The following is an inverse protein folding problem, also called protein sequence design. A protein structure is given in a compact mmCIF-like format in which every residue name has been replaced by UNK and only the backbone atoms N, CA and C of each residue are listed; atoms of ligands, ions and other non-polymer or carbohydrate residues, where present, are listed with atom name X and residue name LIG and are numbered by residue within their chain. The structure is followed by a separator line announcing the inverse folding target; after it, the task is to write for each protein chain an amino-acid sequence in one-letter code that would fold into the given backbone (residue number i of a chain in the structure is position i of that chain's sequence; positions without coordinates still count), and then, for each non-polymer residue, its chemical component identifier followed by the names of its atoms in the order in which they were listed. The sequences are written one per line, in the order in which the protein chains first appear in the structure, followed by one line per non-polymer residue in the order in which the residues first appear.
data_IF_166662772123
#
_entry.id   IF_166662772123
#
_cell.length_a   1.000
_cell.length_b   1.000
_cell.length_c   1.000
_cell.angle_alpha   90.00
_cell.angle_beta   90.00
_cell.angle_gamma   90.00
#
_symmetry.space_group_name_H-M   'P 1'
#
loop_
_entity.id
_entity.type
_entity.pdbx_description
1 polymer ?
#
# COMPACT_ATOMS: atom_id res chain seq x y z
N UNK A 1 -24.57 65.28 7.38
CA UNK A 1 -24.38 63.79 7.15
C UNK A 1 -22.98 63.31 7.09
N UNK A 2 -22.55 63.22 8.23
CA UNK A 2 -20.83 62.67 7.94
C UNK A 2 -20.74 61.68 7.90
N UNK A 3 -20.41 60.66 6.77
CA UNK A 3 -20.04 58.99 6.21
C UNK A 3 -18.84 59.00 7.45
N UNK A 4 -18.99 58.22 8.56
CA UNK A 4 -17.44 57.62 8.82
C UNK A 4 -17.21 56.20 8.43
N UNK A 5 -16.25 56.53 7.13
CA UNK A 5 -15.65 54.89 6.81
C UNK A 5 -14.77 54.34 8.01
N UNK A 6 -15.21 53.40 8.41
CA UNK A 6 -14.06 52.09 9.55
C UNK A 6 -13.56 51.53 8.11
N UNK A 7 -12.12 51.65 8.78
CA UNK A 7 -10.98 50.87 7.57
C UNK A 7 -10.90 49.40 8.11
N UNK A 8 -10.96 48.20 7.55
CA UNK A 8 -11.21 46.63 8.02
C UNK A 8 -9.85 46.57 8.48
N UNK A 9 -8.89 46.44 9.20
CA UNK A 9 -7.88 45.74 9.62
C UNK A 9 -7.88 44.42 9.27
N UNK A 10 -7.35 44.08 7.98
CA UNK A 10 -6.68 42.44 7.70
C UNK A 10 -5.63 41.87 8.79
N UNK A 11 -5.91 41.46 9.57
CA UNK A 11 -5.10 40.60 10.58
C UNK A 11 -4.68 39.13 9.57
N UNK A 12 -3.40 39.53 9.09
CA UNK A 12 -2.85 38.46 8.70
C UNK A 12 -2.41 37.17 9.34
N UNK A 13 -2.53 36.30 9.42
CA UNK A 13 -2.06 35.15 10.22
C UNK A 13 -0.62 34.59 9.94
N UNK A 14 0.46 34.99 10.93
CA UNK A 14 1.01 34.23 10.52
C UNK A 14 1.09 32.42 10.72
N UNK A 15 1.60 32.27 8.52
CA UNK A 15 2.19 30.95 8.29
C UNK A 15 3.09 30.72 8.95
N UNK A 16 3.06 30.08 10.11
CA UNK A 16 3.86 29.07 10.88
C UNK A 16 4.45 27.83 9.66
N UNK A 17 5.58 28.70 9.00
CA UNK A 17 7.01 27.44 8.42
C UNK A 17 6.56 26.11 9.17
N UNK A 18 6.43 25.57 8.38
CA UNK A 18 6.72 24.07 8.75
C UNK A 18 8.07 23.60 8.90
N UNK A 19 8.66 23.90 9.20
CA UNK A 19 10.37 23.51 9.53
C UNK A 19 10.40 21.82 8.82
N UNK A 20 10.59 22.02 7.37
CA UNK A 20 10.79 20.73 7.11
C UNK A 20 12.53 20.25 7.28
N UNK A 21 12.49 19.30 8.30
CA UNK A 21 13.70 18.81 9.01
C UNK A 21 13.94 18.02 8.22
N UNK A 22 15.17 17.75 7.51
CA UNK A 22 15.42 17.69 5.84
C UNK A 22 16.00 15.67 6.92
N UNK A 23 15.13 14.52 6.37
CA UNK A 23 14.97 13.59 6.93
C UNK A 23 16.28 13.22 6.55
N UNK A 24 17.50 11.87 7.83
CA UNK A 24 18.55 11.22 7.40
C UNK A 24 18.25 10.51 5.96
N UNK A 25 19.07 10.90 4.65
CA UNK A 25 19.60 9.66 3.79
C UNK A 25 19.78 8.23 4.26
N UNK A 26 19.70 7.54 3.70
CA UNK A 26 20.25 6.01 3.86
C UNK A 26 21.48 5.84 3.72
N UNK A 27 21.98 5.28 4.32
CA UNK A 27 23.20 5.05 4.22
C UNK A 27 23.86 4.21 2.58
N UNK A 28 24.73 4.41 1.97
CA UNK A 28 24.89 3.76 1.15
C UNK A 28 25.61 2.38 1.26
N UNK A 29 25.76 2.00 2.10
CA UNK A 29 26.44 0.42 2.65
C UNK A 29 25.41 0.42 3.93
N UNK A 30 24.54 -0.58 4.03
CA UNK A 30 23.91 -1.24 5.07
C UNK A 30 24.62 -2.47 5.83
N UNK A 31 24.73 -3.04 6.98
CA UNK A 31 25.62 -4.09 7.37
C UNK A 31 24.31 -4.07 8.66
N UNK A 32 23.29 -5.59 8.52
CA UNK A 32 22.36 -5.27 9.19
C UNK A 32 22.89 -7.02 10.06
N UNK A 33 23.23 -7.44 11.37
CA UNK A 33 23.11 -8.50 11.59
C UNK A 33 21.80 -9.27 11.31
N UNK A 34 22.29 -10.39 10.96
CA UNK A 34 21.46 -11.62 11.11
C UNK A 34 20.10 -12.04 11.83
N UNK A 35 19.31 -11.38 11.93
CA UNK A 35 18.01 -11.56 12.72
C UNK A 35 16.64 -12.29 12.50
N UNK A 36 16.66 -13.69 13.06
CA UNK A 36 15.53 -14.20 12.93
C UNK A 36 14.14 -13.80 13.04
N UNK A 37 14.51 -12.74 13.76
CA UNK A 37 12.57 -12.24 14.37
C UNK A 37 12.20 -10.88 13.77
N UNK A 38 11.38 -10.11 13.22
CA UNK A 38 10.49 -9.27 13.00
C UNK A 38 11.21 -8.12 13.18
N UNK A 39 11.93 -7.01 12.38
CA UNK A 39 13.30 -6.19 12.67
C UNK A 39 12.05 -5.03 13.41
N UNK A 40 12.67 -3.96 14.36
CA UNK A 40 11.46 -2.97 14.89
C UNK A 40 11.26 -1.91 13.75
N UNK A 41 10.28 -1.67 13.79
CA UNK A 41 10.20 -0.93 13.04
C UNK A 41 9.89 0.94 13.46
N UNK A 42 10.03 0.50 15.06
CA UNK A 42 10.50 2.04 15.45
C UNK A 42 12.15 2.29 16.08
N UNK A 43 12.77 1.45 15.06
CA UNK A 43 14.36 1.78 15.36
C UNK A 43 14.85 1.80 14.28
N UNK A 44 15.34 3.19 13.79
CA UNK A 44 15.90 3.40 12.79
C UNK A 44 17.33 3.04 12.56
N UNK A 45 17.75 3.30 11.04
CA UNK A 45 19.25 2.50 11.51
C UNK A 45 20.67 3.71 11.82
N UNK A 46 20.33 3.99 12.00
CA UNK A 46 21.22 5.96 12.39
C UNK A 46 20.86 6.60 13.29
N UNK A 47 19.93 5.69 14.18
CA UNK A 47 19.40 7.26 15.44
C UNK A 47 18.72 6.19 16.64
N UNK A 48 18.69 6.94 17.52
CA UNK A 48 18.14 6.10 18.48
C UNK A 48 16.90 5.64 18.22
N UNK A 49 16.10 4.80 19.06
CA UNK A 49 14.76 3.99 18.80
C UNK A 49 13.91 4.98 19.31
N UNK A 50 12.44 5.68 18.18
CA UNK A 50 11.62 6.56 18.29
C UNK A 50 10.69 6.48 19.93
N UNK A 51 10.98 8.09 20.26
CA UNK A 51 10.10 8.83 21.49
C UNK A 51 9.07 9.52 21.48
N UNK A 52 8.54 10.10 20.21
CA UNK A 52 7.91 11.08 19.52
C UNK A 52 7.08 11.01 17.97
N UNK A 53 5.73 11.23 18.26
CA UNK A 53 4.95 10.98 16.92
C UNK A 53 5.97 11.53 15.77
N UNK A 54 6.59 12.62 16.16
CA UNK A 54 7.09 13.83 14.78
C UNK A 54 8.11 13.18 14.44
N UNK A 55 8.53 12.09 15.23
CA UNK A 55 10.17 11.63 14.57
C UNK A 55 9.71 10.37 13.26
N UNK A 56 8.11 9.82 13.26
CA UNK A 56 7.77 9.20 12.88
C UNK A 56 7.51 9.46 11.24
N UNK A 57 7.43 10.51 10.51
CA UNK A 57 7.76 10.76 9.12
C UNK A 57 8.63 10.71 8.59
N UNK A 58 10.07 11.00 9.20
CA UNK A 58 11.56 10.28 8.59
C UNK A 58 11.78 8.81 9.15
N UNK A 59 11.12 8.25 10.03
CA UNK A 59 11.06 6.69 9.83
C UNK A 59 10.06 5.94 8.97
N UNK A 60 9.37 6.77 8.42
CA UNK A 60 8.21 6.53 7.66
C UNK A 60 9.38 6.15 5.92
N UNK A 61 9.99 7.25 5.52
CA UNK A 61 10.16 7.59 4.43
C UNK A 61 11.82 6.57 4.03
N UNK A 62 12.27 6.40 5.89
CA UNK A 62 13.12 5.46 5.87
C UNK A 62 12.88 4.08 5.22
N UNK A 63 11.69 3.59 5.86
CA UNK A 63 11.06 2.16 5.62
C UNK A 63 10.81 2.46 3.98
N UNK A 64 10.51 3.02 3.34
CA UNK A 64 10.16 3.42 2.07
C UNK A 64 11.41 3.01 1.53
N UNK A 65 12.39 3.90 1.98
CA UNK A 65 13.93 3.88 0.92
C UNK A 65 14.13 1.99 0.63
N UNK A 66 13.97 1.56 2.56
CA UNK A 66 14.98 0.32 2.47
C UNK A 66 13.77 -0.59 1.62
N UNK A 67 12.66 -0.50 1.31
CA UNK A 67 11.57 -1.00 0.04
C UNK A 67 12.12 -0.95 -1.15
N UNK A 68 12.61 0.12 -1.27
CA UNK A 68 12.90 0.00 -2.56
C UNK A 68 14.30 0.06 -2.71
N UNK A 69 14.84 -0.06 -2.04
CA UNK A 69 16.41 -0.59 -2.29
C UNK A 69 16.79 -2.11 -2.21
N UNK A 70 16.11 -2.89 -1.53
CA UNK A 70 16.13 -4.42 -1.11
C UNK A 70 15.35 -5.18 -2.05
N UNK A 71 13.90 -4.48 -2.30
CA UNK A 71 12.84 -5.17 -2.83
C UNK A 71 12.05 -4.84 -4.62
N UNK A 72 11.78 -3.62 -4.22
CA UNK A 72 10.84 -3.43 -5.36
C UNK A 72 11.27 -2.47 -6.04
N UNK A 73 12.53 -1.99 -5.90
CA UNK A 73 13.08 -1.03 -7.13
C UNK A 73 12.83 0.25 -6.82
N UNK A 74 13.45 1.57 -7.63
CA UNK A 74 12.47 2.83 -7.25
C UNK A 74 11.45 3.08 -8.19
N UNK A 75 11.06 3.95 -7.21
CA UNK A 75 9.57 4.24 -7.70
C UNK A 75 10.09 5.93 -8.05
N UNK A 76 9.66 6.18 -9.75
CA UNK A 76 9.99 7.52 -9.82
C UNK A 76 8.99 8.49 -9.43
N UNK A 77 9.45 10.08 -9.18
CA UNK A 77 8.48 11.15 -9.14
C UNK A 77 7.23 10.79 -10.27
N UNK A 78 6.35 12.43 -9.76
CA UNK A 78 5.47 12.92 -10.71
C UNK A 78 6.33 12.87 -12.05
N UNK A 79 5.95 12.56 -13.36
CA UNK A 79 6.46 12.58 -14.96
C UNK A 79 6.28 14.40 -14.85
N UNK A 80 7.39 14.89 -15.62
CA UNK A 80 7.87 16.52 -16.03
C UNK A 80 6.58 16.89 -16.62
N UNK A 81 5.63 16.24 -17.31
CA UNK A 81 4.41 16.87 -17.95
C UNK A 81 3.33 14.99 -17.67
N UNK A 82 2.15 15.43 -17.64
CA UNK A 82 1.03 14.57 -17.55
C UNK A 82 -0.37 15.22 -18.05
N UNK A 83 -1.20 14.61 -18.90
CA UNK A 83 -2.31 15.12 -19.28
C UNK A 83 -3.05 14.03 -19.19
N UNK A 84 -5.07 14.35 -19.26
CA UNK A 84 -5.82 13.24 -19.03
C UNK A 84 -6.73 13.54 -19.87
N UNK A 85 -7.80 12.94 -20.47
CA UNK A 85 -8.79 13.30 -21.33
C UNK A 85 -9.66 11.61 -20.76
N UNK A 86 -10.94 12.07 -20.85
CA UNK A 86 -12.01 11.53 -21.16
C UNK A 86 -13.65 11.56 -22.41
N UNK A 87 -13.11 10.77 -22.73
CA UNK A 87 -14.03 9.86 -23.83
C UNK A 87 -15.16 8.62 -23.31
N UNK A 88 -16.27 9.23 -22.92
CA UNK A 88 -17.46 7.94 -22.40
C UNK A 88 -16.86 7.91 -20.66
N UNK A 89 -16.98 6.19 -20.90
CA UNK A 89 -15.99 5.74 -19.32
C UNK A 89 -14.61 5.63 -20.04
N UNK A 90 -13.98 5.97 -20.59
CA UNK A 90 -12.43 5.96 -20.69
C UNK A 90 -11.59 7.29 -19.98
N UNK A 91 -10.83 6.81 -18.93
CA UNK A 91 -10.16 8.08 -19.07
C UNK A 91 -8.65 7.44 -19.25
N UNK A 92 -7.62 8.21 -20.53
CA UNK A 92 -6.66 8.30 -20.94
C UNK A 92 -5.43 9.31 -20.34
N UNK A 93 -4.75 9.02 -19.53
CA UNK A 93 -3.68 9.58 -19.09
C UNK A 93 -2.50 9.20 -20.19
N UNK A 94 -1.86 10.37 -19.96
CA UNK A 94 -0.61 10.51 -21.02
C UNK A 94 0.40 11.16 -20.03
N UNK A 95 1.27 10.67 -20.50
CA UNK A 95 2.84 10.79 -19.28
C UNK A 95 4.15 11.57 -20.49
N UNK A 96 5.03 11.99 -20.04
CA UNK A 96 5.85 12.90 -20.46
C UNK A 96 6.81 12.58 -19.62
N UNK A 97 8.40 11.77 -19.78
CA UNK A 97 9.42 11.96 -19.10
C UNK A 97 10.83 11.90 -20.42
N UNK A 98 11.77 13.39 -19.73
CA UNK A 98 12.70 13.23 -20.74
C UNK A 98 13.07 12.82 -22.37
N UNK A 99 12.00 13.67 -23.01
CA UNK A 99 11.53 13.75 -24.28
C UNK A 99 10.78 12.45 -24.66
N UNK A 100 10.36 11.12 -23.95
CA UNK A 100 9.46 10.15 -23.92
C UNK A 100 8.14 10.48 -23.88
N UNK A 101 7.41 9.67 -24.37
CA UNK A 101 5.83 9.51 -23.83
C UNK A 101 5.27 7.95 -24.16
N UNK A 102 4.33 8.02 -23.10
CA UNK A 102 3.72 6.98 -22.83
C UNK A 102 2.15 7.18 -22.75
N UNK A 103 1.32 6.20 -22.71
CA UNK A 103 0.00 6.47 -22.46
C UNK A 103 -0.57 5.24 -21.76
N UNK A 104 -1.61 5.31 -21.12
CA UNK A 104 -2.29 4.01 -20.51
C UNK A 104 -3.75 4.59 -20.22
N UNK A 105 -4.98 3.44 -20.40
CA UNK A 105 -6.21 4.48 -20.24
C UNK A 105 -7.12 3.15 -18.91
N UNK A 106 -7.64 3.70 -18.25
CA UNK A 106 -8.49 3.18 -17.27
C UNK A 106 -10.46 3.44 -17.30
N UNK A 107 -10.96 2.29 -16.89
CA UNK A 107 -12.57 2.28 -17.48
C UNK A 107 -13.10 2.56 -16.56
N UNK A 108 -13.81 3.75 -16.31
CA UNK A 108 -14.81 4.18 -14.93
C UNK A 108 -15.93 3.54 -15.32
N UNK A 109 -16.34 2.81 -14.14
CA UNK A 109 -18.16 3.03 -13.91
C UNK A 109 -18.55 3.52 -12.84
N UNK A 110 -19.36 4.86 -13.15
CA UNK A 110 -20.01 5.72 -12.34
C UNK A 110 -21.02 5.01 -11.87
N UNK A 111 -21.54 5.05 -10.15
CA UNK A 111 -22.43 4.95 -9.78
C UNK A 111 -23.72 5.27 -10.63
N UNK A 112 -25.51 4.81 -9.82
CA UNK A 112 -26.11 5.30 -10.47
C UNK A 112 -27.15 5.90 -9.60
N UNK A 113 -26.73 5.86 -7.81
CA UNK A 113 -27.71 5.68 -7.14
C UNK A 113 -27.16 6.80 -5.94
N UNK A 114 -26.12 7.68 -6.57
CA UNK A 114 -25.36 8.71 -6.02
C UNK A 114 -24.98 10.04 -5.76
N UNK A 115 -25.12 10.89 -5.89
CA UNK A 115 -24.55 12.18 -5.89
C UNK A 115 -22.69 12.23 -6.16
N UNK A 116 -22.47 13.27 -7.24
CA UNK A 116 -21.47 13.19 -7.42
C UNK A 116 -20.45 14.79 -6.35
N UNK A 117 -19.20 14.65 -6.44
CA UNK A 117 -18.27 13.51 -6.66
C UNK A 117 -18.07 12.37 -5.99
N UNK A 118 -18.18 11.62 -6.93
CA UNK A 118 -18.14 9.99 -6.21
C UNK A 118 -16.61 9.69 -5.55
N UNK A 119 -16.99 8.87 -4.22
CA UNK A 119 -15.35 7.89 -4.03
C UNK A 119 -15.49 7.15 -5.03
N UNK A 120 -14.52 6.14 -5.45
CA UNK A 120 -13.77 5.41 -5.82
C UNK A 120 -12.93 4.01 -5.00
N UNK A 121 -12.85 2.78 -6.12
CA UNK A 121 -11.79 2.03 -5.65
C UNK A 121 -11.09 1.91 -7.33
N UNK A 122 -9.79 1.98 -7.21
CA UNK A 122 -9.18 1.03 -8.42
C UNK A 122 -8.89 -0.28 -8.04
N UNK A 123 -9.55 -0.85 -8.99
CA UNK A 123 -9.42 -2.46 -8.85
C UNK A 123 -8.53 -3.08 -9.61
N UNK A 124 -7.01 -3.10 -9.52
CA UNK A 124 -6.43 -4.00 -10.21
C UNK A 124 -6.80 -5.20 -11.52
N UNK A 125 -7.13 -5.02 -12.31
CA UNK A 125 -7.82 -5.56 -13.50
C UNK A 125 -9.11 -5.78 -13.45
N UNK A 126 -9.83 -6.74 -12.23
CA UNK A 126 -11.25 -6.92 -11.87
C UNK A 126 -11.66 -7.02 -10.27
N UNK A 127 -12.74 -6.02 -9.82
CA UNK A 127 -12.97 -6.11 -8.55
C UNK A 127 -12.99 -7.53 -8.50
N UNK A 128 -12.82 -8.29 -7.04
CA UNK A 128 -12.96 -9.37 -7.15
C UNK A 128 -14.09 -9.22 -5.57
N UNK A 129 -13.83 -8.24 -4.89
CA UNK A 129 -14.53 -7.77 -3.81
C UNK A 129 -16.29 -7.00 -4.29
N UNK A 130 -17.08 -7.39 -3.23
CA UNK A 130 -18.53 -6.98 -3.60
C UNK A 130 -18.22 -5.04 -3.27
N UNK A 131 -18.15 -4.53 -4.11
CA UNK A 131 -18.16 -3.33 -3.80
C UNK A 131 -19.63 -2.32 -4.07
N UNK A 132 -19.90 -1.65 -3.10
CA UNK A 132 -21.05 -0.90 -3.22
C UNK A 132 -21.52 0.02 -4.49
N UNK A 133 -22.79 -0.18 -4.65
CA UNK A 133 -23.44 0.48 -6.00
C UNK A 133 -23.19 2.20 -5.72
N UNK A 134 -23.12 2.93 -4.52
CA UNK A 134 -22.34 3.88 -4.25
C UNK A 134 -21.14 4.68 -4.36
N UNK A 135 -20.17 3.61 -4.41
CA UNK A 135 -18.60 3.92 -4.98
C UNK A 135 -18.41 3.85 -6.61
N UNK A 136 -17.81 4.49 -6.92
CA UNK A 136 -17.16 4.57 -8.45
C UNK A 136 -15.83 2.74 -8.40
N UNK A 137 -16.39 2.20 -9.58
CA UNK A 137 -14.92 1.57 -9.76
C UNK A 137 -14.24 2.11 -11.57
N UNK A 138 -12.81 1.61 -11.04
CA UNK A 138 -11.86 2.31 -11.85
C UNK A 138 -11.14 0.84 -12.14
N UNK A 139 -11.14 0.29 -13.25
CA UNK A 139 -10.78 -0.70 -13.70
C UNK A 139 -9.24 -0.34 -14.27
N UNK A 140 -8.17 -0.66 -13.87
CA UNK A 140 -6.58 -0.55 -14.43
C UNK A 140 -6.10 -1.33 -14.14
N UNK A 141 -5.68 -1.85 -16.04
CA UNK A 141 -4.70 -2.88 -16.17
C UNK A 141 -3.50 -2.81 -15.92
N UNK A 142 -3.11 -3.18 -14.50
CA UNK A 142 -1.83 -2.76 -14.15
C UNK A 142 -1.13 -3.90 -14.97
N UNK A 143 -0.79 -4.51 -15.60
CA UNK A 143 -0.05 -5.76 -16.07
C UNK A 143 0.39 -4.88 -17.37
N UNK A 144 -0.29 -3.85 -17.81
CA UNK A 144 0.55 -3.06 -19.01
C UNK A 144 1.24 -2.25 -18.25
N UNK A 145 1.83 -1.81 -17.41
CA UNK A 145 2.69 -0.97 -16.95
C UNK A 145 4.05 -1.87 -16.62
N UNK A 146 4.07 -3.10 -16.70
CA UNK A 146 5.18 -3.99 -16.65
C UNK A 146 4.39 -5.48 -16.78
N UNK A 147 4.85 -5.79 -18.08
CA UNK A 147 4.77 -7.25 -18.27
C UNK A 147 5.10 -7.99 -17.34
N UNK A 148 4.57 -9.30 -17.13
CA UNK A 148 4.78 -10.34 -15.98
C UNK A 148 5.65 -11.25 -16.30
N UNK A 149 5.75 -11.75 -17.70
CA UNK A 149 6.15 -12.55 -17.85
C UNK A 149 7.91 -11.73 -18.75
N UNK A 150 7.97 -10.66 -18.81
CA UNK A 150 9.36 -9.70 -19.61
C UNK A 150 9.93 -8.76 -18.74
N UNK A 151 10.23 -8.54 -17.90
CA UNK A 151 11.20 -7.60 -17.13
C UNK A 151 11.61 -6.41 -18.82
N UNK A 152 11.79 -5.07 -17.99
CA UNK A 152 12.06 -3.70 -18.68
C UNK A 152 11.03 -3.36 -20.03
N UNK A 153 9.73 -4.40 -19.50
CA UNK A 153 8.63 -4.39 -20.71
C UNK A 153 7.85 -4.07 -20.27
N UNK A 154 6.55 -3.06 -20.93
CA UNK A 154 5.57 -2.06 -20.85
C UNK A 154 5.27 -1.02 -20.60
N UNK A 155 4.48 -0.23 -20.65
CA UNK A 155 4.28 0.93 -20.81
C UNK A 155 5.41 1.98 -19.84
N UNK A 156 5.40 1.37 -18.57
CA UNK A 156 6.17 1.97 -17.44
C UNK A 156 7.69 2.58 -18.33
N UNK A 157 8.16 0.78 -18.82
CA UNK A 157 9.58 1.26 -19.46
C UNK A 157 9.78 1.86 -20.50
N UNK A 158 8.60 1.76 -21.15
CA UNK A 158 8.89 2.50 -22.51
C UNK A 158 9.31 4.48 -22.27
N UNK A 159 8.69 4.64 -20.37
CA UNK A 159 8.70 5.78 -20.45
C UNK A 159 10.37 6.00 -19.75
N UNK A 160 10.99 5.38 -18.42
CA UNK A 160 11.96 5.18 -17.83
C UNK A 160 12.83 4.31 -18.43
N UNK A 161 12.41 4.13 -19.46
CA UNK A 161 13.43 2.36 -20.03
C UNK A 161 13.66 0.94 -19.40
N UNK A 162 13.75 0.63 -20.08
CA UNK A 162 13.86 -1.04 -20.30
C UNK A 162 15.01 -1.46 -18.80
N UNK A 163 16.47 -0.90 -18.98
CA UNK A 163 16.91 -1.01 -17.80
C UNK A 163 16.53 -0.25 -16.10
N UNK A 164 15.47 0.25 -16.09
CA UNK A 164 14.89 0.77 -14.92
C UNK A 164 14.94 -0.09 -13.88
N UNK A 165 15.37 -0.10 -12.63
CA UNK A 165 15.45 -1.05 -11.71
C UNK A 165 14.29 -1.69 -10.65
N UNK A 166 12.90 -0.61 -11.45
CA UNK A 166 11.73 -0.84 -10.75
C UNK A 166 10.69 -2.44 -10.99
N UNK A 167 10.61 -2.99 -10.21
CA UNK A 167 9.71 -4.21 -10.31
C UNK A 167 8.25 -4.44 -11.00
N UNK A 168 7.70 -5.06 -11.46
CA UNK A 168 6.27 -4.58 -11.85
C UNK A 168 5.53 -4.55 -10.42
N UNK A 169 5.51 -4.27 -9.55
CA UNK A 169 4.58 -4.20 -8.32
C UNK A 169 4.62 -2.44 -8.30
N UNK A 170 5.90 -2.07 -7.98
CA UNK A 170 6.19 -0.75 -7.56
C UNK A 170 5.73 0.31 -9.37
N UNK A 171 5.66 -0.28 -10.13
CA UNK A 171 5.41 0.27 -11.15
C UNK A 171 3.92 0.38 -11.69
N UNK A 172 3.27 -1.03 -10.97
CA UNK A 172 1.99 -0.37 -10.76
C UNK A 172 1.35 0.60 -9.69
N UNK A 173 1.68 0.57 -8.86
CA UNK A 173 1.58 1.59 -7.97
C UNK A 173 1.64 2.91 -8.11
N UNK A 174 2.70 3.74 -9.06
CA UNK A 174 3.24 4.68 -9.95
C UNK A 174 2.12 5.22 -10.98
N UNK A 175 1.43 3.95 -11.31
CA UNK A 175 0.46 4.24 -12.15
C UNK A 175 -0.85 4.73 -11.42
N UNK A 176 -1.37 3.91 -10.15
CA UNK A 176 -2.19 4.08 -9.62
C UNK A 176 -2.11 6.06 -9.35
N UNK A 177 -1.08 6.33 -9.04
CA UNK A 177 -0.74 7.58 -8.52
C UNK A 177 -1.00 9.02 -9.31
N UNK A 178 -0.48 8.22 -10.91
CA UNK A 178 -0.84 8.56 -12.14
C UNK A 178 -2.73 8.66 -12.51
N UNK A 179 -3.16 7.67 -12.19
CA UNK A 179 -4.57 7.84 -12.26
C UNK A 179 -5.17 8.98 -11.17
N UNK A 180 -4.65 8.94 -9.81
CA UNK A 180 -5.25 10.22 -9.32
C UNK A 180 -5.11 11.66 -9.56
N UNK A 181 -3.60 11.68 -9.91
CA UNK A 181 -3.19 12.84 -11.11
C UNK A 181 -4.35 12.91 -12.21
N UNK A 182 -4.77 12.08 -13.12
CA UNK A 182 -5.47 12.70 -14.07
C UNK A 182 -7.12 12.73 -13.48
N UNK A 183 -7.61 12.35 -12.29
CA UNK A 183 -8.75 12.53 -11.95
C UNK A 183 -8.85 13.80 -11.35
N UNK A 184 -7.42 14.32 -10.61
CA UNK A 184 -7.42 15.51 -10.34
C UNK A 184 -7.65 17.07 -11.80
N UNK A 185 -6.94 16.19 -12.55
CA UNK A 185 -6.94 16.76 -13.57
C UNK A 185 -8.10 17.28 -14.65
N UNK A 186 -9.21 16.35 -14.36
CA UNK A 186 -10.60 15.69 -15.41
C UNK A 186 -12.10 15.77 -14.49
N UNK A 187 -12.07 16.94 -13.56
CA UNK A 187 -13.58 17.16 -12.65
C UNK A 187 -14.82 16.71 -13.81
N UNK A 188 -14.48 16.60 -14.96
CA UNK A 188 -15.82 15.93 -15.80
C UNK A 188 -15.51 14.47 -15.36
N UNK A 189 -14.60 13.68 -15.33
CA UNK A 189 -15.00 12.23 -14.76
C UNK A 189 -15.85 11.84 -13.48
N UNK A 190 -16.34 13.29 -12.29
CA UNK A 190 -17.36 13.11 -11.11
C UNK A 190 -16.75 12.03 -10.14
N UNK A 191 -15.26 11.99 -10.02
CA UNK A 191 -14.60 11.07 -8.66
C UNK A 191 -14.04 12.21 -8.13
N UNK A 192 -14.45 12.11 -6.72
CA UNK A 192 -13.65 12.66 -5.60
C UNK A 192 -12.11 12.03 -5.32
N UNK A 193 -10.94 12.70 -6.20
CA UNK A 193 -9.57 12.03 -6.00
C UNK A 193 -9.01 11.79 -4.97
N UNK A 194 -10.20 12.66 -3.38
CA UNK A 194 -9.45 12.53 -2.27
C UNK A 194 -9.91 11.13 -1.59
N UNK A 195 -11.51 10.93 -2.01
CA UNK A 195 -11.31 9.46 -1.40
C UNK A 195 -11.23 8.32 -2.56
N UNK A 196 -10.38 7.71 -2.86
CA UNK A 196 -9.79 6.71 -4.04
C UNK A 196 -9.32 5.44 -3.05
N UNK A 197 -9.87 4.53 -3.24
CA UNK A 197 -8.96 3.64 -2.35
C UNK A 197 -8.65 2.50 -3.53
N UNK A 198 -7.83 1.46 -3.33
CA UNK A 198 -7.26 0.67 -4.31
C UNK A 198 -7.80 -0.63 -3.87
N UNK A 199 -8.32 -2.12 -4.67
CA UNK A 199 -8.26 -3.00 -4.55
C UNK A 199 -7.49 -4.47 -5.59
N UNK A 200 -7.58 -5.60 -5.03
CA UNK A 200 -6.97 -6.71 -6.01
C UNK A 200 -6.90 -7.87 -5.44
N UNK A 201 -7.07 -8.91 -5.85
CA UNK A 201 -6.41 -10.34 -5.09
C UNK A 201 -5.54 -11.34 -5.94
N UNK A 202 -5.28 -12.25 -4.97
CA UNK A 202 -3.88 -12.44 -5.22
C UNK A 202 -2.63 -11.75 -5.56
N UNK A 203 -1.92 -11.88 -6.80
CA UNK A 203 -0.98 -10.58 -7.16
C UNK A 203 -0.64 -9.35 -6.97
N UNK A 204 -2.47 -9.23 -7.87
CA UNK A 204 -3.26 -8.13 -7.29
C UNK A 204 -3.11 -7.20 -6.36
N UNK A 205 -3.28 -8.28 -5.32
CA UNK A 205 -3.68 -8.33 -3.64
C UNK A 205 -2.57 -7.86 -3.45
N UNK A 206 -1.27 -8.11 -3.93
CA UNK A 206 0.03 -7.71 -3.54
C UNK A 206 0.03 -6.56 -3.98
N UNK A 207 0.07 -6.10 -5.24
CA UNK A 207 0.05 -4.61 -5.74
C UNK A 207 -0.76 -3.74 -4.94
N UNK A 208 -2.29 -4.23 -4.62
CA UNK A 208 -2.88 -2.91 -3.85
C UNK A 208 -2.05 -2.90 -2.17
N UNK A 209 -1.54 -3.99 -1.75
CA UNK A 209 -1.11 -3.51 -0.52
C UNK A 209 0.33 -2.35 -0.73
N UNK A 210 1.19 -2.31 -2.49
CA UNK A 210 2.00 -1.82 -2.37
C UNK A 210 1.84 -0.38 -2.38
N UNK A 211 0.64 -0.30 -3.67
CA UNK A 211 -0.24 0.75 -3.96
C UNK A 211 -0.24 1.70 -2.72
N UNK A 212 -1.31 0.79 -1.94
CA UNK A 212 -1.51 2.14 -0.66
C UNK A 212 -0.63 2.03 0.16
N UNK A 213 0.51 1.49 0.56
CA UNK A 213 2.13 1.77 1.14
C UNK A 213 3.11 3.04 0.42
N UNK A 214 2.96 3.04 -1.07
CA UNK A 214 3.63 3.77 -1.28
C UNK A 214 2.61 5.23 -1.80
N UNK A 215 1.55 5.39 -2.17
CA UNK A 215 0.74 6.51 -2.63
C UNK A 215 -0.25 6.74 -1.44
N UNK A 216 0.38 7.82 -0.59
CA UNK A 216 -0.29 8.61 0.35
C UNK A 216 -1.81 9.47 0.18
N UNK A 217 -2.17 9.04 -1.40
CA UNK A 217 -3.43 9.72 -1.38
C UNK A 217 -4.43 8.56 -1.89
N UNK A 218 -3.93 7.06 -1.65
CA UNK A 218 -4.97 6.73 -1.50
C UNK A 218 -5.54 6.34 0.00
N UNK A 219 -7.01 6.69 0.31
CA UNK A 219 -7.69 6.00 1.74
C UNK A 219 -8.09 5.41 2.11
N UNK A 220 -8.28 4.18 1.26
CA UNK A 220 -8.44 2.63 1.39
C UNK A 220 -7.92 1.91 0.95
N UNK A 221 -6.89 0.68 1.17
CA UNK A 221 -6.42 -0.17 0.97
C UNK A 221 -7.26 -1.76 1.13
N UNK A 222 -7.31 -2.25 0.08
CA UNK A 222 -8.10 -3.54 0.79
C UNK A 222 -7.98 -4.60 -0.28
N UNK A 223 -6.78 -4.71 -0.18
CA UNK A 223 -6.05 -6.31 -0.67
C UNK A 223 -6.51 -7.48 0.10
N UNK A 224 -6.74 -8.30 -1.05
CA UNK A 224 -7.48 -10.35 -0.98
C UNK A 224 -6.57 -10.82 -1.48
N UNK A 225 -6.19 -12.03 -0.65
CA UNK A 225 -5.37 -13.25 -0.52
C UNK A 225 -4.29 -12.61 -1.21
N UNK A 226 -3.69 -11.90 -1.09
CA UNK A 226 -1.88 -11.69 -1.53
C UNK A 226 -1.21 -12.63 -0.76
N UNK A 227 -1.32 -12.96 0.41
CA UNK A 227 -0.36 -13.98 1.06
C UNK A 227 1.08 -13.30 1.08
N UNK A 228 2.16 -13.89 0.78
CA UNK A 228 3.65 -13.00 1.11
C UNK A 228 3.56 -11.79 0.21
N UNK A 229 4.82 -11.11 1.09
CA UNK A 229 3.95 -9.76 0.05
C UNK A 229 3.30 -8.51 0.34
N UNK A 230 2.40 -8.64 0.41
CA UNK A 230 0.98 -8.37 1.10
C UNK A 230 0.50 -8.30 2.44
N UNK A 231 0.23 -9.47 2.71
CA UNK A 231 -0.42 -9.67 4.61
C UNK A 231 1.02 -10.23 5.44
N UNK A 232 1.88 -11.33 4.44
CA UNK A 232 2.65 -12.47 5.11
C UNK A 232 4.20 -11.73 5.35
N UNK A 233 4.89 -12.35 6.11
CA UNK A 233 6.40 -11.78 6.38
C UNK A 233 7.30 -12.81 6.11
N UNK A 234 8.37 -12.43 5.69
CA UNK A 234 9.45 -13.42 4.76
C UNK A 234 10.18 -14.21 5.49
N UNK A 235 10.34 -13.81 6.58
CA UNK A 235 10.90 -14.63 7.90
C UNK A 235 10.18 -16.10 8.46
N UNK A 236 8.61 -15.44 8.38
CA UNK A 236 8.13 -16.19 9.06
C UNK A 236 7.62 -17.52 7.82
N UNK A 237 7.24 -16.97 6.46
CA UNK A 237 7.30 -18.06 5.41
C UNK A 237 8.57 -19.02 5.26
N UNK A 238 9.43 -18.49 5.44
CA UNK A 238 10.41 -19.19 5.51
C UNK A 238 10.76 -20.38 6.62
N UNK A 239 10.33 -20.15 8.03
CA UNK A 239 10.07 -21.17 8.93
C UNK A 239 9.21 -21.73 8.91
N UNK A 240 8.30 -21.29 7.69
CA UNK A 240 6.91 -22.18 7.90
C UNK A 240 7.41 -23.65 6.53
N UNK A 241 8.08 -22.80 5.59
CA UNK A 241 8.39 -23.88 4.40
C UNK A 241 9.69 -24.64 4.92
N UNK A 242 10.39 -24.36 5.59
CA UNK A 242 11.55 -25.05 6.45
C UNK A 242 10.77 -26.64 7.83
N UNK A 243 9.71 -25.95 8.06
CA UNK A 243 8.92 -27.04 9.09
C UNK A 243 8.58 -28.18 8.33
N UNK A 244 8.67 -27.71 6.84
CA UNK A 244 7.71 -28.79 5.88
C UNK A 244 6.54 -28.32 5.53
N UNK A 245 5.61 -26.94 5.78
CA UNK A 245 4.56 -26.76 5.04
C UNK A 245 5.09 -26.01 3.76
N UNK A 246 4.11 -25.94 2.70
CA UNK A 246 4.81 -25.68 1.39
C UNK A 246 3.90 -24.18 1.35
N UNK A 247 4.63 -23.16 1.52
CA UNK A 247 4.55 -21.91 1.36
C UNK A 247 5.24 -21.17 0.60
N UNK A 248 4.61 -19.84 0.06
CA UNK A 248 5.11 -19.30 -0.80
C UNK A 248 6.30 -18.34 -0.52
N UNK A 249 7.88 -18.77 -0.34
CA UNK A 249 8.97 -17.29 0.25
C UNK A 249 9.70 -16.82 -0.57
N UNK A 250 10.24 -16.06 -0.45
CA UNK A 250 11.29 -14.50 -0.95
C UNK A 250 11.58 -15.43 -2.39
N UNK A 251 12.36 -16.89 -2.22
CA UNK A 251 13.25 -17.41 -3.16
C UNK A 251 12.39 -17.45 -4.26
N UNK A 252 11.03 -18.28 -3.84
CA UNK A 252 10.25 -19.39 -4.79
C UNK A 252 9.73 -17.86 -6.02
N UNK A 253 9.29 -16.66 -5.52
CA UNK A 253 8.49 -15.59 -5.99
C UNK A 253 9.59 -14.84 -7.02
N UNK A 254 10.71 -15.05 -6.55
CA UNK A 254 12.04 -14.05 -7.81
C UNK A 254 12.18 -15.26 -8.70
N UNK A 255 11.91 -16.06 -8.84
CA UNK A 255 12.38 -17.26 -10.07
C UNK A 255 11.71 -17.25 -10.82
N UNK A 256 10.20 -16.83 -11.06
CA UNK A 256 9.39 -16.90 -12.05
C UNK A 256 8.53 -15.74 -12.76
N UNK A 257 9.16 -14.58 -11.80
CA UNK A 257 7.96 -13.77 -11.97
C UNK A 257 8.76 -11.99 -11.72
N UNK A 258 8.33 -10.91 -12.75
CA UNK A 258 9.14 -9.81 -12.57
C UNK A 258 8.52 -8.20 -11.59
N UNK A 259 8.45 -9.19 -10.67
CA UNK A 259 7.28 -8.19 -9.64
C UNK A 259 8.01 -7.61 -8.87
N UNK A 260 9.35 -7.86 -8.24
CA UNK A 260 9.81 -6.80 -7.82
C UNK A 260 11.61 -6.59 -8.68
N UNK A 261 11.83 -5.89 -7.96
CA UNK A 261 13.69 -5.53 -8.51
C UNK A 261 14.11 -6.82 -8.85
N UNK A 262 15.62 -6.91 -9.55
CA UNK A 262 16.04 -7.68 -9.42
C UNK A 262 17.12 -7.94 -8.45
N UNK A 263 17.50 -6.56 -7.61
CA UNK A 263 17.96 -6.65 -6.54
C UNK A 263 17.24 -7.54 -5.48
N UNK A 264 16.21 -7.76 -5.12
CA UNK A 264 15.69 -8.71 -4.21
C UNK A 264 16.22 -10.13 -4.48
N UNK A 265 16.37 -10.00 -5.47
CA UNK A 265 17.12 -12.02 -5.70
C UNK A 265 18.41 -12.00 -4.97
N UNK A 266 19.45 -11.10 -5.20
CA UNK A 266 20.54 -11.21 -4.19
C UNK A 266 20.14 -11.44 -2.08
N UNK A 267 19.10 -11.03 -2.00
CA UNK A 267 18.76 -11.43 -0.67
C UNK A 267 17.54 -12.45 -0.36
N UNK A 268 17.22 -13.42 -1.28
CA UNK A 268 16.12 -14.19 -1.00
C UNK A 268 16.25 -15.34 0.20
N UNK A 269 17.74 -15.93 -0.56
CA UNK A 269 18.39 -17.08 0.76
C UNK A 269 19.13 -16.51 2.05
N UNK A 270 18.85 -15.24 2.13
CA UNK A 270 19.41 -14.74 3.24
C UNK A 270 18.98 -13.34 3.81
N UNK A 271 17.31 -13.86 3.74
CA UNK A 271 16.07 -12.79 4.24
C UNK A 271 16.39 -12.38 5.68
N UNK A 272 17.02 -13.18 6.79
CA UNK A 272 17.23 -12.59 8.08
C UNK A 272 18.01 -11.82 8.12
N UNK A 273 19.10 -11.19 7.14
CA UNK A 273 19.49 -10.25 6.93
C UNK A 273 19.70 -9.04 6.59
N UNK A 274 18.19 -8.72 6.02
CA UNK A 274 17.56 -7.62 5.81
C UNK A 274 16.97 -6.55 6.52
N UNK A 275 17.36 -5.36 7.21
CA UNK A 275 16.70 -4.45 7.67
C UNK A 275 15.67 -3.92 8.03
N UNK A 276 14.14 -5.08 7.22
CA UNK A 276 12.98 -4.67 7.01
C UNK A 276 12.11 -5.91 6.89
N UNK A 277 11.00 -6.08 6.60
CA UNK A 277 10.09 -7.13 6.41
C UNK A 277 8.53 -6.59 6.29
N UNK A 278 7.43 -7.00 5.69
CA UNK A 278 6.41 -6.36 5.03
C UNK A 278 5.65 -5.90 6.16
N UNK A 279 5.72 -6.33 7.82
CA UNK A 279 5.00 -5.86 8.58
C UNK A 279 5.34 -4.35 8.61
N UNK A 280 6.50 -3.68 8.33
CA UNK A 280 6.82 -2.39 7.81
C UNK A 280 6.25 -1.97 6.92
N UNK A 281 5.82 -2.15 6.27
CA UNK A 281 5.21 -2.19 4.90
C UNK A 281 3.51 -1.74 5.13
N UNK A 282 2.91 -2.37 6.27
CA UNK A 282 1.90 -2.30 7.08
C UNK A 282 2.11 -1.08 7.80
N UNK A 283 2.88 -0.83 8.38
CA UNK A 283 3.10 0.43 9.12
C UNK A 283 3.18 2.03 8.47
N UNK A 284 3.37 1.60 6.86
CA UNK A 284 3.73 2.72 6.10
C UNK A 284 2.32 3.23 6.15
N UNK A 285 0.88 2.50 6.46
CA UNK A 285 -0.50 3.36 6.39
C UNK A 285 -1.06 3.96 7.62
N UNK A 286 0.20 3.83 8.67
CA UNK A 286 -0.38 4.74 9.64
C UNK A 286 -0.27 6.17 10.11
N UNK A 287 0.18 7.11 8.83
CA UNK A 287 0.83 8.36 8.68
C UNK A 287 0.99 8.71 7.19
N UNK A 288 0.27 9.77 6.73
CA UNK A 288 -1.34 10.04 7.29
C UNK A 288 -2.18 8.86 7.33
N UNK A 289 -2.40 8.72 8.40
CA UNK A 289 -3.72 7.77 8.96
C UNK A 289 -4.96 7.33 7.62
N UNK A 290 -4.63 6.04 7.43
CA UNK A 290 -5.06 5.99 6.26
C UNK A 290 -5.76 4.43 6.21
N UNK A 291 -6.88 3.58 5.76
CA UNK A 291 -8.14 2.60 5.66
C UNK A 291 -6.93 1.37 5.41
N UNK A 292 -6.48 0.72 5.69
CA UNK A 292 -6.16 -0.88 5.42
C UNK A 292 -6.89 -2.03 6.04
N UNK A 293 -7.45 -3.08 4.88
CA UNK A 293 -8.58 -4.32 6.00
C UNK A 293 -7.51 -5.27 4.55
N UNK A 294 -6.83 -6.21 5.36
CA UNK A 294 -5.93 -7.22 4.91
C UNK A 294 -7.63 -8.61 4.97
N UNK A 295 -7.38 -9.00 3.45
CA UNK A 295 -8.84 -9.84 3.83
C UNK A 295 -8.17 -11.17 2.83
N UNK A 296 -8.07 -12.39 3.56
CA UNK A 296 -6.96 -13.38 3.49
C UNK A 296 -8.09 -14.79 3.65
N UNK A 297 -7.31 -15.61 3.30
CA UNK A 297 -8.19 -16.81 3.17
C UNK A 297 -6.84 -18.23 4.36
N UNK A 298 -7.59 -19.31 5.00
CA UNK A 298 -7.28 -19.78 5.75
C UNK A 298 -6.83 -21.27 5.67
N UNK A 299 -7.22 -21.49 4.48
CA UNK A 299 -7.74 -23.04 3.84
C UNK A 299 -6.65 -23.05 2.76
N UNK A 300 -5.64 -22.55 1.97
CA UNK A 300 -5.08 -22.03 1.66
C UNK A 300 -3.36 -21.71 2.18
N UNK A 301 -2.89 -23.20 2.05
CA UNK A 301 -1.66 -23.05 2.69
C UNK A 301 -0.39 -22.56 1.95
N UNK A 302 -0.13 -22.52 1.27
CA UNK A 302 0.43 -21.34 0.05
C UNK A 302 0.72 -20.37 0.23
N UNK A 303 -0.72 -19.37 0.69
CA UNK A 303 -0.56 -17.85 0.99
C UNK A 303 -0.27 -17.97 2.15
N UNK A 304 0.21 -18.84 3.10
CA UNK A 304 0.80 -18.73 4.31
C UNK A 304 -0.27 -18.51 5.28
N UNK A 305 -1.43 -18.85 5.59
CA UNK A 305 -2.09 -18.02 6.50
C UNK A 305 -1.38 -17.60 8.26
N UNK A 306 -0.64 -18.86 8.93
CA UNK A 306 -0.02 -18.05 9.70
C UNK A 306 0.90 -16.91 10.04
N UNK A 307 1.88 -17.02 8.50
CA UNK A 307 2.38 -15.66 8.50
C UNK A 307 1.67 -14.30 8.08
N UNK A 308 0.86 -14.46 7.19
CA UNK A 308 -0.24 -13.62 7.37
C UNK A 308 -0.47 -12.89 8.50
N UNK A 309 -1.09 -13.48 9.64
CA UNK A 309 -1.84 -13.28 11.21
C UNK A 309 -1.01 -12.20 11.87
N UNK A 310 0.48 -13.16 11.93
CA UNK A 310 1.68 -12.41 12.60
C UNK A 310 2.26 -11.73 12.45
N UNK A 311 2.47 -11.53 10.69
CA UNK A 311 2.87 -10.45 10.06
C UNK A 311 2.21 -9.29 10.08
N UNK A 312 0.70 -9.01 9.68
CA UNK A 312 -0.30 -8.38 10.18
C UNK A 312 -0.33 -7.64 11.59
N UNK A 313 -0.32 -8.33 12.60
CA UNK A 313 0.03 -8.20 14.03
C UNK A 313 1.08 -7.45 14.22
N UNK A 314 2.50 -8.01 14.23
CA UNK A 314 3.34 -6.77 13.68
C UNK A 314 3.05 -5.48 13.01
N UNK A 315 2.46 -5.82 12.34
CA UNK A 315 2.48 -3.63 11.41
C UNK A 315 1.50 -3.33 11.91
N UNK A 316 0.52 -3.92 12.78
CA UNK A 316 -0.85 -2.94 13.57
C UNK A 316 -0.11 -2.26 14.60
N UNK A 317 0.98 -2.50 15.77
CA UNK A 317 1.63 -2.00 16.29
C UNK A 317 1.80 -0.90 15.97
N UNK A 318 2.36 -0.72 14.38
CA UNK A 318 2.89 0.58 14.27
C UNK A 318 1.56 1.77 14.59
N UNK A 319 0.24 1.09 13.95
CA UNK A 319 -0.63 2.12 14.50
C UNK A 319 -1.11 2.34 15.68
N UNK A 320 -0.80 0.99 16.74
CA UNK A 320 -1.07 1.37 17.95
C UNK A 320 -0.81 2.59 18.53
N UNK A 321 0.91 2.45 18.41
CA UNK A 321 1.84 3.37 18.42
C UNK A 321 1.61 4.85 18.43
N UNK A 322 0.62 5.04 17.07
CA UNK A 322 0.65 6.33 16.59
C UNK A 322 -0.98 6.26 16.88
N UNK A 323 -1.63 5.89 17.86
CA UNK A 323 -2.99 5.96 18.20
C UNK A 323 -4.16 5.78 17.45
N UNK A 324 -3.78 4.72 16.19
CA UNK A 324 -4.84 4.75 15.45
C UNK A 324 -5.25 3.13 14.91
N UNK A 325 -5.14 2.81 16.03
CA UNK A 325 -4.95 0.96 15.83
C UNK A 325 -5.88 0.65 14.85
N UNK A 326 -7.22 1.00 15.10
CA UNK A 326 -8.62 0.78 14.01
C UNK A 326 -8.54 1.58 12.87
N UNK A 327 -7.39 2.15 12.02
CA UNK A 327 -7.34 1.72 10.67
C UNK A 327 -6.73 0.64 9.99
N UNK A 328 -6.06 -0.27 10.94
CA UNK A 328 -5.94 -1.41 10.52
C UNK A 328 -6.75 -2.67 10.80
N UNK A 329 -6.92 -3.08 9.87
CA UNK A 329 -8.58 -4.21 10.21
C UNK A 329 -7.69 -5.61 9.34
N UNK A 330 -7.80 -6.63 9.92
CA UNK A 330 -7.37 -7.98 9.40
C UNK A 330 -8.63 -9.04 9.60
N UNK A 331 -8.73 -9.77 8.65
CA UNK A 331 -9.88 -10.41 8.42
C UNK A 331 -9.35 -12.12 7.43
N UNK A 332 -9.18 -12.74 7.97
CA UNK A 332 -9.13 -14.33 7.50
C UNK A 332 -9.89 -15.49 7.97
N UNK A 333 -10.83 -15.71 6.81
CA UNK A 333 -12.05 -16.89 7.21
C UNK A 333 -11.42 -17.67 6.10
N UNK A 334 -11.73 -19.20 5.81
CA UNK A 334 -11.53 -20.31 5.29
C UNK A 334 -12.73 -20.80 4.35
N UNK A 335 -12.19 -20.57 2.83
CA UNK A 335 -12.75 -20.95 1.97
C UNK A 335 -12.13 -21.86 0.73
N UNK A 336 -12.31 -22.88 0.08
CA UNK A 336 -12.41 -23.25 -1.03
C UNK A 336 -12.08 -22.48 -2.32
N UNK A 337 -12.10 -21.54 -3.07
CA UNK A 337 -12.64 -20.97 -3.66
C UNK A 337 -11.42 -19.35 -3.98
N UNK A 338 -10.59 -19.41 -4.47
CA UNK A 338 -9.52 -18.50 -4.34
C UNK A 338 -9.64 -17.90 -5.10
N UNK A 339 -9.71 -16.36 -4.85
CA UNK A 339 -10.17 -14.92 -4.94
C UNK A 339 -11.68 -15.18 -4.75
N UNK A 340 -12.20 -15.85 -3.80
CA UNK A 340 -13.68 -16.05 -3.58
C UNK A 340 -13.72 -14.84 -2.08
N UNK A 341 -15.05 -14.55 -2.25
CA UNK A 341 -14.99 -13.44 -1.30
C UNK A 341 -16.52 -13.85 -0.59
N UNK A 342 -15.96 -14.59 0.77
CA UNK A 342 -17.17 -15.12 2.26
C UNK A 342 -18.05 -14.13 2.65
N UNK A 343 -19.25 -14.42 2.64
CA UNK A 343 -20.43 -13.34 3.49
C UNK A 343 -20.31 -13.04 4.45
N UNK A 344 -19.27 -13.86 5.40
CA UNK A 344 -19.04 -13.77 6.75
C UNK A 344 -17.83 -12.59 6.86
N UNK A 345 -17.05 -11.56 5.56
CA UNK A 345 -16.26 -11.00 5.74
C UNK A 345 -17.04 -9.79 5.31
N UNK A 346 -18.21 -9.90 4.78
CA UNK A 346 -19.15 -8.45 4.42
C UNK A 346 -19.08 -7.53 5.42
N UNK A 347 -19.50 -7.66 6.24
CA UNK A 347 -19.95 -6.84 7.30
C UNK A 347 -18.22 -5.41 7.94
N UNK A 348 -17.17 -6.38 7.41
CA UNK A 348 -15.72 -5.77 8.18
C UNK A 348 -15.57 -5.04 6.82
N UNK A 349 -15.84 -5.39 5.52
CA UNK A 349 -15.66 -4.78 4.36
C UNK A 349 -16.65 -3.53 3.90
N UNK A 350 -17.53 -3.61 4.71
CA UNK A 350 -18.37 -2.59 4.28
C UNK A 350 -17.69 -1.63 5.40
N UNK A 351 -17.99 -1.74 7.01
CA UNK A 351 -17.54 -0.62 7.52
C UNK A 351 -16.27 -0.01 7.43
N UNK A 352 -15.03 -0.83 6.55
CA UNK A 352 -13.81 0.00 6.19
C UNK A 352 -14.48 0.86 4.84
N UNK A 353 -14.88 0.40 3.80
CA UNK A 353 -15.73 1.23 2.69
C UNK A 353 -16.29 2.62 3.09
N UNK A 354 -17.29 2.47 4.56
CA UNK A 354 -18.35 3.59 4.98
C UNK A 354 -17.02 4.16 5.28
N UNK A 355 -16.32 3.90 6.57
CA UNK A 355 -15.49 4.86 7.40
C UNK A 355 -14.92 5.58 6.24
N UNK A 356 -13.56 5.12 5.11
CA UNK A 356 -12.61 5.79 4.85
C UNK A 356 -12.91 6.40 3.39
N UNK A 357 -14.53 5.86 2.65
CA UNK A 357 -14.60 6.37 1.21
C UNK A 357 -16.33 7.12 1.24
N UNK A 358 -17.17 6.71 2.60
CA UNK A 358 -18.24 7.08 2.43
C UNK A 358 -18.25 8.42 4.13
N UNK A 359 -17.14 8.59 4.94
CA UNK A 359 -16.70 9.32 5.88
C UNK A 359 -17.82 9.05 6.99
N UNK A 360 -18.62 7.81 7.22
CA UNK A 360 -19.51 7.71 8.41
C UNK A 360 -18.77 7.06 9.25
N UNK A 361 -18.96 7.56 10.51
CA UNK A 361 -18.29 6.98 11.94
C UNK A 361 -18.86 5.37 12.10
N UNK A 362 -17.95 4.78 11.72
CA UNK A 362 -18.05 3.31 11.20
C UNK A 362 -17.19 2.38 12.16
N UNK A 363 -17.34 1.63 13.30
CA UNK A 363 -16.06 1.10 13.91
C UNK A 363 -15.08 -0.50 12.68
N UNK A 364 -13.95 0.07 12.82
CA UNK A 364 -13.47 -0.29 12.44
C UNK A 364 -11.95 -1.27 12.49
N UNK A 365 -12.36 -1.58 14.45
CA UNK A 365 -11.84 -2.46 15.09
C UNK A 365 -11.92 -3.82 15.00
N UNK A 366 -11.18 -4.34 13.32
CA UNK A 366 -11.68 -5.80 12.82
C UNK A 366 -10.25 -6.69 13.11
N UNK A 367 -10.38 -7.68 13.87
CA UNK A 367 -9.14 -8.34 14.12
C UNK A 367 -9.64 -10.14 13.96
N UNK A 368 -10.22 -10.72 12.83
CA UNK A 368 -10.75 -11.81 13.05
C UNK A 368 -9.63 -12.83 12.40
N UNK A 369 -9.39 -14.34 12.52
CA UNK A 369 -8.98 -15.37 12.16
C UNK A 369 -9.93 -16.58 12.66
N UNK A 370 -10.12 -17.43 11.61
CA UNK A 370 -10.66 -18.69 12.19
C UNK A 370 -9.53 -20.02 11.57
N UNK A 371 -8.04 -19.41 11.71
CA UNK A 371 -6.70 -20.09 11.70
C UNK A 371 -6.70 -21.28 12.75
N UNK A 372 -6.54 -22.29 12.46
CA UNK A 372 -6.21 -23.43 13.22
C UNK A 372 -4.56 -23.24 13.76
N UNK A 373 -3.81 -22.38 13.56
CA UNK A 373 -2.43 -22.18 14.13
C UNK A 373 -2.43 -21.70 15.58
N UNK A 374 -1.03 -21.64 16.10
CA UNK A 374 -0.09 -20.89 17.49
C UNK A 374 -0.07 -19.61 17.12
N UNK A 375 -0.95 -19.04 18.06
CA UNK A 375 -0.71 -17.41 18.56
C UNK A 375 0.29 -17.10 19.14
N UNK A 376 1.51 -16.96 18.87
CA UNK A 376 2.98 -16.74 19.64
C UNK A 376 3.37 -15.48 19.22
N UNK A 377 3.13 -14.63 19.68
CA UNK A 377 3.95 -13.34 19.28
C UNK A 377 5.19 -13.40 19.53
N UNK A 378 5.79 -13.61 20.90
CA UNK A 378 7.10 -13.40 20.89
C UNK A 378 7.99 -14.36 20.33
N UNK A 379 7.51 -15.30 19.21
CA UNK A 379 8.42 -15.68 18.52
C UNK A 379 8.99 -15.31 17.77
N UNK A 380 8.14 -14.25 17.61
CA UNK A 380 8.90 -13.21 15.92
C UNK A 380 8.93 -11.70 16.42
N UNK A 381 8.34 -11.67 17.53
CA UNK A 381 8.39 -10.03 17.85
C UNK A 381 9.40 -9.99 19.05
N UNK A 382 10.80 -9.52 19.36
CA UNK A 382 11.15 -9.06 20.71
C UNK A 382 11.15 -7.65 21.05
N UNK A 383 10.48 -6.89 20.13
CA UNK A 383 10.58 -5.59 20.56
C UNK A 383 9.00 -5.33 21.30
N UNK A 384 8.64 -3.73 21.93
CA UNK A 384 7.52 -3.76 22.44
C UNK A 384 6.82 -2.46 21.37
N UNK A 385 5.65 -1.91 21.47
CA UNK A 385 4.96 -0.90 21.16
C UNK A 385 5.65 0.00 22.05
N UNK A 386 6.13 1.06 21.46
CA UNK A 386 6.54 2.53 22.71
C UNK A 386 5.49 3.44 22.50
N UNK A 387 5.74 4.06 23.63
CA UNK A 387 4.76 5.51 24.25
C UNK A 387 5.41 6.26 23.61
N UNK A 388 4.86 7.20 22.22
CA UNK A 388 5.20 8.04 21.62
C UNK A 388 4.44 9.25 21.76
N UNK A 389 5.09 10.13 22.55
CA UNK A 389 4.42 11.80 22.80
C UNK A 389 4.35 12.75 21.92
#
# INVERSE_FOLDING_TARGET
MLSFILPLLLLASPVIGQNTSTCPTLPSAITYASNAKLPDPFLPLASPRLTTKSQWPCRKEEIRQLLQRYTYGQMPPKPSSLTASLSGTSLTITAKEAGKTMSFTVTLKLPTSATAPYPAIIAYGAASLPIPSTVATITYQNFEMAADNGRGKGKFYDLYGANHNAGGMITAAWGVDRIIDALELTPAAKIDPKRVGVTGCSRNGKGATIAGAFVDRIALALPQEGGQAAAGCWRIADEIQKNGTKVETAHQIVNGDTWFSTDFSKYVDAVPTLPWDNHMMHALYADPPRGLLIIENTAIDYLGPTSNYHCATAGRMAHEALGVKHYFGFSQNSHSDHCGFPKAQQPELTAFIERFLLGKDTNTDVWKTDGKFVIDEKRWVDWSVPALS
#
